data_IF_249924288865
#
_entry.id   IF_249924288865
#
_cell.length_a   1.000
_cell.length_b   1.000
_cell.length_c   1.000
_cell.angle_alpha   90.00
_cell.angle_beta   90.00
_cell.angle_gamma   90.00
#
_symmetry.space_group_name_H-M   'P 1'
#
loop_
_entity.id
_entity.type
_entity.pdbx_description
1 polymer ?
#
# COMPACT_ATOMS: atom_id res chain seq x y z
N UNK A 1 -24.25 -17.32 3.05
CA UNK A 1 -23.77 -16.96 2.87
C UNK A 1 -22.68 -16.66 3.02
N UNK A 2 -21.99 -17.09 3.15
CA UNK A 2 -21.33 -16.70 3.54
C UNK A 2 -20.22 -16.65 2.72
N UNK A 3 -19.95 -16.34 2.63
CA UNK A 3 -18.75 -15.75 1.30
C UNK A 3 -19.10 -14.28 1.93
N UNK A 4 -18.32 -13.67 2.39
CA UNK A 4 -18.02 -12.10 2.56
C UNK A 4 -17.40 -11.67 1.28
N UNK A 5 -18.03 -12.03 -0.06
CA UNK A 5 -17.08 -11.19 -0.25
C UNK A 5 -16.77 -9.65 -0.24
N UNK A 6 -17.52 -9.17 0.39
CA UNK A 6 -17.56 -7.49 0.20
C UNK A 6 -15.70 -6.94 1.55
N UNK A 7 -15.68 -8.22 2.47
CA UNK A 7 -14.22 -8.00 3.11
C UNK A 7 -13.20 -8.47 2.49
N UNK A 8 -12.88 -9.20 1.22
CA UNK A 8 -12.15 -9.23 0.33
C UNK A 8 -12.29 -8.17 -0.78
N UNK A 9 -12.90 -7.85 -0.74
CA UNK A 9 -12.92 -5.96 -1.65
C UNK A 9 -12.43 -5.09 -1.36
N UNK A 10 -12.71 -4.91 0.16
CA UNK A 10 -11.88 -4.41 1.13
C UNK A 10 -10.87 -4.19 1.20
N UNK A 11 -10.22 -5.57 1.34
CA UNK A 11 -8.55 -5.74 1.44
C UNK A 11 -8.22 -5.44 -0.02
N UNK A 12 -8.71 -5.59 -0.79
CA UNK A 12 -8.31 -5.25 -2.08
C UNK A 12 -8.05 -3.81 -2.57
N UNK A 13 -9.20 -3.12 -1.92
CA UNK A 13 -8.87 -1.75 -2.14
C UNK A 13 -8.21 -1.10 -1.31
N UNK A 14 -8.17 -1.43 -0.34
CA UNK A 14 -6.82 -0.89 0.50
C UNK A 14 -6.08 -0.90 -0.13
N UNK A 15 -5.63 -2.41 -0.89
CA UNK A 15 -4.03 -2.62 -1.54
C UNK A 15 -3.83 -1.46 -2.64
N UNK A 16 -4.82 -1.31 -3.39
CA UNK A 16 -5.10 -0.14 -4.49
C UNK A 16 -4.61 0.71 -3.79
N UNK A 17 -4.82 1.30 -3.04
CA UNK A 17 -4.79 2.94 -2.65
C UNK A 17 -3.39 2.98 -2.17
N UNK A 18 -2.96 1.49 -1.15
CA UNK A 18 -1.92 1.76 -0.52
C UNK A 18 -0.80 2.50 -1.56
N UNK A 19 -0.92 1.02 -3.16
CA UNK A 19 -0.20 1.24 -4.08
C UNK A 19 -0.35 2.53 -4.84
N UNK A 20 -1.32 3.18 -5.01
CA UNK A 20 -1.58 4.73 -5.59
C UNK A 20 -0.68 5.64 -4.82
N UNK A 21 -1.10 5.69 -3.57
CA UNK A 21 -0.01 6.50 -2.44
C UNK A 21 1.33 6.32 -2.83
N UNK A 22 2.03 5.17 -2.91
CA UNK A 22 3.51 4.88 -3.57
C UNK A 22 4.12 5.02 -4.60
N UNK A 23 3.01 4.66 -5.23
CA UNK A 23 3.60 5.87 -6.78
C UNK A 23 3.70 7.02 -6.50
N UNK A 24 2.71 7.66 -6.31
CA UNK A 24 3.01 9.55 -5.64
C UNK A 24 4.02 9.68 -4.99
N UNK A 25 4.68 8.93 -3.90
CA UNK A 25 5.71 9.24 -2.76
C UNK A 25 6.41 8.68 -3.87
N UNK A 26 7.07 7.74 -4.63
CA UNK A 26 8.03 7.72 -5.30
C UNK A 26 8.19 8.94 -6.35
N UNK A 27 6.86 9.37 -7.01
CA UNK A 27 7.22 9.93 -7.95
C UNK A 27 7.96 11.52 -7.00
N UNK A 28 7.83 11.85 -6.38
CA UNK A 28 8.09 12.75 -4.85
C UNK A 28 9.27 12.77 -4.94
N UNK A 29 9.89 11.22 -4.43
CA UNK A 29 11.09 10.77 -3.93
C UNK A 29 11.92 11.66 -5.15
N UNK A 30 11.31 11.00 -6.23
CA UNK A 30 12.78 11.18 -7.47
C UNK A 30 13.01 12.98 -7.83
N UNK A 31 12.08 13.83 -6.99
CA UNK A 31 12.57 15.11 -6.82
C UNK A 31 13.13 15.64 -6.00
N UNK A 32 12.72 14.48 -4.98
CA UNK A 32 13.23 14.86 -3.16
C UNK A 32 14.14 13.15 -3.23
N UNK A 33 15.26 13.25 -3.15
CA UNK A 33 15.74 11.50 -3.25
C UNK A 33 16.15 11.75 -1.76
N UNK A 34 16.48 13.06 -1.27
CA UNK A 34 17.29 13.17 0.33
C UNK A 34 16.04 12.91 1.23
N UNK A 35 14.29 12.89 1.07
CA UNK A 35 13.47 12.94 1.70
C UNK A 35 13.40 11.82 2.67
N UNK A 36 14.07 11.40 3.75
CA UNK A 36 14.00 10.38 4.65
C UNK A 36 12.45 10.05 5.15
N UNK A 37 11.73 11.03 5.27
CA UNK A 37 10.47 10.90 5.57
C UNK A 37 9.56 9.79 4.28
N UNK A 38 9.95 10.48 3.29
CA UNK A 38 9.37 9.78 1.92
C UNK A 38 9.68 8.47 1.88
N UNK A 39 10.98 8.62 2.40
CA UNK A 39 11.02 6.70 2.14
C UNK A 39 10.70 5.80 3.39
N UNK A 40 10.57 6.20 4.39
CA UNK A 40 9.83 5.42 5.22
C UNK A 40 8.58 5.16 5.45
N UNK A 41 7.78 6.35 4.27
CA UNK A 41 6.58 6.28 4.33
C UNK A 41 6.13 5.23 3.15
N UNK A 42 7.19 5.47 1.78
CA UNK A 42 7.37 4.36 0.99
C UNK A 42 7.41 2.56 1.61
N UNK A 43 8.30 2.40 2.19
CA UNK A 43 8.39 1.35 3.25
C UNK A 43 7.45 0.52 3.84
N UNK A 44 6.73 1.89 4.37
CA UNK A 44 5.68 1.22 5.34
C UNK A 44 4.60 0.72 4.77
N UNK A 45 4.28 1.21 3.13
CA UNK A 45 3.52 0.96 2.40
C UNK A 45 3.71 0.00 1.88
N UNK A 46 4.94 -0.54 1.83
CA UNK A 46 5.16 -1.78 0.73
C UNK A 46 4.72 -3.06 2.32
N UNK A 47 5.18 -2.68 3.13
CA UNK A 47 5.60 -3.61 4.26
C UNK A 47 4.29 -3.71 4.76
N UNK A 48 2.83 -2.59 4.50
CA UNK A 48 1.48 -2.83 4.55
C UNK A 48 1.00 -3.35 3.62
N UNK A 49 0.91 -3.52 2.48
CA UNK A 49 0.50 -4.52 1.16
C UNK A 49 1.08 -6.12 1.32
N UNK A 50 2.60 -6.32 1.81
CA UNK A 50 3.07 -7.26 1.53
C UNK A 50 2.27 -8.44 2.86
N UNK A 51 1.75 -7.60 4.52
CA UNK A 51 0.93 -8.27 5.51
C UNK A 51 -0.33 -8.32 4.93
N UNK A 52 -0.56 -7.75 4.06
CA UNK A 52 -2.30 -7.48 3.69
C UNK A 52 -2.14 -8.52 2.90
N UNK A 53 -1.34 -8.85 1.62
CA UNK A 53 -1.55 -9.85 1.07
C UNK A 53 -1.16 -11.50 1.70
N UNK A 54 -0.53 -11.22 2.25
CA UNK A 54 0.13 -12.34 3.35
C UNK A 54 -0.85 -12.96 4.58
N UNK A 55 -1.64 -12.19 4.51
CA UNK A 55 -3.01 -12.59 5.26
C UNK A 55 -4.22 -12.67 4.84
N UNK A 56 -4.42 -12.42 3.40
CA UNK A 56 -5.26 -13.04 2.33
C UNK A 56 -5.10 -14.21 2.09
N UNK A 57 -6.40 -15.01 1.79
CA UNK A 57 -5.88 -16.45 1.77
C UNK A 57 -7.15 -16.67 0.33
#
# INVERSE_FOLDING_TARGET
MNGNPGKQLRQEGAIKRIEAQLVIYEQKLVNNKDNKDLKKKIERGKTTIKNTKKNMK
#
